data_IF_279930157881
#
_entry.id   IF_279930157881
#
_cell.length_a   1.000
_cell.length_b   1.000
_cell.length_c   1.000
_cell.angle_alpha   90.00
_cell.angle_beta   90.00
_cell.angle_gamma   90.00
#
_symmetry.space_group_name_H-M   'P 1'
#
loop_
_entity.id
_entity.type
_entity.pdbx_description
1 polymer ?
#
# COMPACT_ATOMS: atom_id res chain seq x y z
N UNK A 1 -52.36 47.28 6.36
CA UNK A 1 -52.41 45.57 6.73
C UNK A 1 -52.48 44.48 5.26
N UNK A 2 -51.61 43.63 5.73
CA UNK A 2 -51.25 42.79 7.08
C UNK A 2 -50.16 42.46 6.40
N UNK A 3 -49.39 41.89 7.75
CA UNK A 3 -47.72 41.00 7.79
C UNK A 3 -48.33 39.76 7.76
N UNK A 4 -47.08 38.80 6.81
CA UNK A 4 -46.99 37.33 6.75
C UNK A 4 -45.19 37.49 7.40
N UNK A 5 -44.89 37.45 8.04
CA UNK A 5 -44.43 36.31 8.77
C UNK A 5 -43.95 34.83 8.21
N UNK A 6 -42.61 34.57 8.36
CA UNK A 6 -41.58 33.90 7.57
C UNK A 6 -41.60 32.16 8.37
N UNK A 7 -41.15 31.30 8.17
CA UNK A 7 -39.89 31.24 8.06
C UNK A 7 -38.98 30.70 6.74
N UNK A 8 -37.97 30.71 6.06
CA UNK A 8 -36.41 30.20 6.12
C UNK A 8 -36.31 29.29 6.66
N UNK A 9 -35.19 28.24 5.75
CA UNK A 9 -34.58 27.29 5.61
C UNK A 9 -35.36 26.07 5.24
N UNK A 10 -34.92 26.14 3.62
CA UNK A 10 -34.69 24.96 3.00
C UNK A 10 -33.55 25.32 2.08
N UNK A 11 -32.33 25.35 3.28
CA UNK A 11 -30.95 25.30 2.70
C UNK A 11 -31.10 23.51 3.14
N UNK A 12 -31.69 22.57 1.62
CA UNK A 12 -31.11 21.86 1.80
C UNK A 12 -29.42 21.41 1.60
N UNK A 13 -28.89 21.09 2.67
CA UNK A 13 -27.35 20.85 2.99
C UNK A 13 -27.11 19.65 2.37
N UNK A 14 -26.98 19.50 1.09
CA UNK A 14 -26.16 18.96 0.62
C UNK A 14 -24.39 18.71 1.09
N UNK A 15 -24.25 17.76 2.17
CA UNK A 15 -23.27 17.31 2.47
C UNK A 15 -22.55 16.79 1.65
N UNK A 16 -21.88 17.26 0.51
CA UNK A 16 -21.37 16.21 -0.39
C UNK A 16 -20.71 15.24 0.57
N UNK A 17 -20.81 13.58 0.08
CA UNK A 17 -19.68 12.96 0.82
C UNK A 17 -18.49 12.98 -0.14
N UNK A 18 -17.89 14.34 0.58
CA UNK A 18 -16.54 14.58 0.07
C UNK A 18 -15.86 13.19 1.16
N UNK A 19 -15.57 11.99 0.96
CA UNK A 19 -15.31 11.00 1.17
C UNK A 19 -13.74 11.39 1.54
N UNK A 20 -13.39 11.85 2.72
CA UNK A 20 -12.52 12.22 3.59
C UNK A 20 -11.73 10.97 2.53
N UNK A 21 -10.41 11.36 2.36
CA UNK A 21 -9.69 10.57 1.94
C UNK A 21 -8.18 10.64 2.95
N UNK A 22 -7.91 9.44 4.04
CA UNK A 22 -7.61 9.60 5.04
C UNK A 22 -5.99 9.92 4.49
N UNK A 23 -5.51 10.91 5.77
CA UNK A 23 -4.26 11.25 5.31
C UNK A 23 -3.38 10.23 5.74
N UNK A 24 -2.47 10.70 5.08
CA UNK A 24 -1.11 9.54 5.73
C UNK A 24 -0.81 9.46 7.14
N UNK A 25 -1.29 10.52 7.80
CA UNK A 25 -0.92 10.62 9.80
C UNK A 25 -1.60 10.14 10.00
N UNK A 26 -2.72 9.21 9.74
CA UNK A 26 -3.92 8.33 10.32
C UNK A 26 -3.23 7.02 9.88
N UNK A 27 -2.29 6.57 9.41
CA UNK A 27 -1.79 4.99 9.23
C UNK A 27 -0.75 5.33 10.11
N UNK A 28 -1.42 3.85 11.10
CA UNK A 28 0.00 3.47 12.21
C UNK A 28 1.32 3.10 11.59
N UNK A 29 1.63 2.96 12.80
CA UNK A 29 3.54 2.67 12.10
C UNK A 29 4.25 1.81 13.20
N UNK A 30 4.13 0.73 13.18
CA UNK A 30 5.12 -0.43 14.12
C UNK A 30 5.89 -0.12 15.20
N UNK A 31 5.77 0.23 16.81
CA UNK A 31 6.53 0.68 17.27
C UNK A 31 7.82 -0.14 17.80
N UNK A 32 8.87 0.37 17.89
CA UNK A 32 10.16 -0.12 17.69
C UNK A 32 10.60 -0.73 16.38
N UNK A 33 9.88 -0.23 15.28
CA UNK A 33 10.75 -0.85 14.18
C UNK A 33 12.35 -0.94 14.13
N UNK A 34 12.41 -2.03 13.32
CA UNK A 34 14.07 -2.63 12.88
C UNK A 34 14.11 -2.75 11.74
N UNK A 35 14.54 -1.94 10.86
CA UNK A 35 14.83 -2.43 9.19
C UNK A 35 15.12 -3.10 9.07
N UNK A 36 16.86 -3.83 9.50
CA UNK A 36 17.90 -4.79 9.67
C UNK A 36 16.75 -6.76 9.51
N UNK A 37 15.56 -6.42 10.29
CA UNK A 37 14.56 -7.19 10.75
C UNK A 37 13.84 -7.63 9.47
N UNK A 38 13.57 -6.37 8.73
CA UNK A 38 12.62 -7.05 7.30
C UNK A 38 13.30 -7.49 6.14
N UNK A 39 14.98 -7.26 6.01
CA UNK A 39 15.62 -8.20 4.84
C UNK A 39 15.16 -9.27 4.75
N UNK A 40 15.29 -10.03 3.49
CA UNK A 40 15.02 -10.91 2.89
C UNK A 40 13.75 -11.14 2.03
N UNK A 41 12.87 -12.48 1.77
CA UNK A 41 11.70 -12.60 0.94
C UNK A 41 10.89 -12.75 1.84
N UNK A 42 9.87 -12.21 1.43
CA UNK A 42 8.23 -12.32 1.43
C UNK A 42 7.23 -12.59 0.72
N UNK A 43 6.19 -13.21 1.02
CA UNK A 43 5.15 -13.74 -0.01
C UNK A 43 3.85 -12.80 0.41
N UNK A 44 3.55 -12.38 -0.23
CA UNK A 44 2.20 -11.55 -0.56
C UNK A 44 1.00 -12.34 -0.24
N UNK A 45 0.28 -12.37 1.05
CA UNK A 45 -1.32 -12.66 1.23
C UNK A 45 -2.29 -12.19 0.87
N UNK A 46 -2.17 -11.16 0.88
CA UNK A 46 -3.14 -10.22 0.73
C UNK A 46 -3.30 -9.23 0.25
N UNK A 47 -3.94 -8.43 -0.69
CA UNK A 47 -3.78 -7.28 -1.24
C UNK A 47 -4.69 -6.47 -1.33
N UNK A 48 -4.84 -5.04 -0.66
CA UNK A 48 -6.04 -4.02 -1.42
C UNK A 48 -5.51 -2.81 -1.75
N UNK A 49 -6.20 -2.19 -2.32
CA UNK A 49 -5.74 -1.01 -3.16
C UNK A 49 -6.73 0.30 -2.82
N UNK A 50 -6.81 1.18 -3.01
CA UNK A 50 -8.01 2.16 -2.81
C UNK A 50 -8.38 2.69 -4.48
N UNK A 51 -7.36 2.14 -5.75
CA UNK A 51 -8.07 1.95 -6.62
C UNK A 51 -7.82 0.37 -6.82
N UNK A 52 -8.73 0.13 -7.57
CA UNK A 52 -8.28 -1.30 -8.76
C UNK A 52 -7.70 -1.28 -9.96
N UNK A 53 -7.89 0.33 -10.13
CA UNK A 53 -6.80 0.40 -11.93
C UNK A 53 -5.79 0.13 -11.85
N UNK A 54 -4.94 0.18 -10.51
CA UNK A 54 -3.51 -0.39 -10.31
C UNK A 54 -3.23 -1.92 -10.18
N UNK A 55 -4.21 -2.75 -9.93
CA UNK A 55 -4.40 -3.58 -9.56
C UNK A 55 -5.02 -4.96 -10.68
N UNK A 56 -5.43 -4.01 -12.02
CA UNK A 56 -6.05 -5.27 -12.53
C UNK A 56 -5.66 -5.93 -13.22
N UNK A 57 -5.97 -7.31 -13.25
CA UNK A 57 -5.47 -8.38 -14.14
C UNK A 57 -5.43 -8.41 -15.42
N UNK A 58 -5.85 -7.19 -16.41
CA UNK A 58 -5.52 -6.24 -17.45
C UNK A 58 -4.53 -5.80 -17.43
N UNK A 59 -4.14 -4.97 -15.95
CA UNK A 59 -2.96 -3.73 -16.00
C UNK A 59 -1.81 -4.37 -16.84
N UNK A 60 -1.41 -4.13 -17.64
CA UNK A 60 0.67 -4.78 -18.02
C UNK A 60 1.11 -5.16 -16.90
N UNK A 61 1.04 -4.05 -15.97
CA UNK A 61 1.89 -3.90 -15.08
C UNK A 61 1.23 -4.34 -13.71
N UNK A 62 1.73 -5.56 -13.30
CA UNK A 62 1.54 -6.83 -12.32
C UNK A 62 2.78 -6.90 -11.31
N UNK A 63 2.69 -6.36 -10.86
CA UNK A 63 3.75 -6.52 -9.87
C UNK A 63 3.95 -7.53 -8.71
N UNK A 64 4.98 -8.49 -8.51
CA UNK A 64 5.12 -9.28 -7.12
C UNK A 64 6.59 -8.93 -6.35
N UNK A 65 6.17 -8.59 -5.43
CA UNK A 65 7.23 -8.41 -3.76
C UNK A 65 7.81 -9.60 -3.57
N UNK A 66 9.41 -9.82 -4.32
CA UNK A 66 10.14 -11.17 -3.64
C UNK A 66 10.61 -10.56 -2.36
N UNK A 67 11.48 -9.77 -2.11
CA UNK A 67 12.37 -9.78 -1.19
C UNK A 67 12.81 -8.07 -0.50
N UNK A 68 12.77 -7.40 0.83
CA UNK A 68 13.07 -6.26 1.07
C UNK A 68 14.69 -6.19 1.43
N UNK A 69 15.55 -5.52 0.52
CA UNK A 69 16.90 -5.15 1.31
C UNK A 69 17.43 -3.95 1.74
N UNK A 70 17.96 -4.14 2.53
CA UNK A 70 18.62 -2.98 3.35
C UNK A 70 20.25 -2.23 2.54
N UNK A 71 20.19 -1.04 2.55
CA UNK A 71 21.43 -0.47 2.52
C UNK A 71 21.53 0.78 3.09
N UNK A 72 22.24 1.06 4.11
CA UNK A 72 22.91 2.43 4.39
C UNK A 72 21.83 2.80 4.89
N UNK A 73 20.63 2.12 6.06
CA UNK A 73 19.23 2.94 6.00
C UNK A 73 18.14 3.13 5.01
N UNK A 74 18.60 2.70 4.11
CA UNK A 74 17.75 2.88 2.74
C UNK A 74 17.29 1.36 2.73
N UNK A 75 15.66 0.92 2.22
CA UNK A 75 15.15 -0.21 1.98
C UNK A 75 15.20 0.05 0.11
N UNK A 76 15.35 -1.22 -0.49
CA UNK A 76 14.97 -1.88 -1.77
C UNK A 76 14.08 -2.81 -1.61
N UNK A 77 12.82 -2.12 -2.17
CA UNK A 77 11.68 -3.34 -2.72
C UNK A 77 12.42 -4.35 -4.19
N UNK A 78 12.77 -5.61 -3.91
CA UNK A 78 12.84 -6.25 -5.36
C UNK A 78 11.83 -6.61 -5.73
N UNK A 79 11.23 -6.00 -7.13
CA UNK A 79 10.21 -6.51 -7.63
C UNK A 79 10.04 -7.38 -8.34
N UNK A 80 8.86 -7.76 -9.17
CA UNK A 80 9.41 -8.71 -10.29
C UNK A 80 7.97 -8.50 -11.35
N UNK A 81 7.91 -7.63 -12.32
CA UNK A 81 7.15 -7.56 -13.32
C UNK A 81 6.47 -8.89 -13.90
N UNK A 82 4.63 -8.71 -13.92
CA UNK A 82 4.26 -10.53 -14.69
C UNK A 82 2.91 -9.73 -15.46
N UNK A 83 3.39 -9.17 -16.17
CA UNK A 83 2.48 -8.88 -17.52
C UNK A 83 2.75 -9.83 -18.17
N UNK A 84 2.27 -9.91 -19.60
CA UNK A 84 1.85 -11.02 -20.64
C UNK A 84 3.50 -11.39 -21.25
N UNK A 85 3.85 -12.53 -20.83
CA UNK A 85 5.01 -12.87 -21.62
C UNK A 85 6.60 -12.68 -21.13
N UNK A 86 6.53 -10.92 -20.28
CA UNK A 86 7.55 -10.81 -19.98
C UNK A 86 7.97 -10.72 -18.11
N UNK A 87 8.91 -11.66 -17.72
CA UNK A 87 9.12 -11.38 -16.25
C UNK A 87 10.41 -11.07 -16.12
N UNK A 88 10.23 -9.54 -15.39
CA UNK A 88 11.55 -8.46 -15.31
C UNK A 88 11.88 -8.03 -14.06
N UNK A 89 12.49 -7.96 -13.24
CA UNK A 89 13.06 -7.64 -11.80
C UNK A 89 13.23 -6.29 -12.15
N UNK A 90 12.24 -5.12 -11.02
CA UNK A 90 12.57 -3.92 -10.61
C UNK A 90 12.74 -3.81 -9.41
N UNK A 91 13.77 -2.92 -8.96
CA UNK A 91 14.20 -2.37 -7.51
C UNK A 91 13.79 -0.98 -7.41
N UNK A 92 12.98 -0.80 -6.39
CA UNK A 92 12.38 0.45 -5.70
C UNK A 92 12.94 0.75 -4.29
N UNK A 93 14.02 1.81 -4.35
CA UNK A 93 14.53 2.16 -3.37
C UNK A 93 13.57 3.53 -2.79
N UNK A 94 13.87 3.64 -1.76
CA UNK A 94 12.87 4.44 -0.65
C UNK A 94 13.65 5.05 0.65
N UNK A 95 14.03 6.17 0.98
CA UNK A 95 14.73 6.61 1.67
C UNK A 95 14.12 6.87 3.17
N UNK A 96 14.56 6.53 4.08
CA UNK A 96 14.08 7.27 5.52
C UNK A 96 13.57 8.69 5.86
N UNK A 97 12.55 8.99 6.23
CA UNK A 97 11.53 10.18 6.60
C UNK A 97 11.63 10.64 7.85
N UNK A 98 12.23 9.87 8.32
CA UNK A 98 12.11 10.52 10.15
C UNK A 98 11.91 9.25 10.73
N UNK A 99 10.73 9.28 11.68
CA UNK A 99 10.58 7.47 12.70
C UNK A 99 10.69 6.82 11.88
N UNK A 100 11.23 5.33 12.60
CA UNK A 100 11.64 4.41 12.50
C UNK A 100 10.38 3.46 11.81
N UNK A 101 10.26 2.88 10.38
CA UNK A 101 8.87 2.24 9.88
C UNK A 101 8.55 3.75 8.83
N UNK A 102 8.87 4.69 8.24
CA UNK A 102 8.29 5.67 7.68
C UNK A 102 9.28 5.51 6.05
N UNK A 103 9.24 5.71 5.21
CA UNK A 103 10.29 5.82 4.09
C UNK A 103 9.12 6.88 3.12
N UNK A 104 10.10 7.14 2.17
CA UNK A 104 9.68 8.01 0.83
C UNK A 104 10.58 7.93 -0.48
N UNK A 105 10.15 7.34 -1.71
CA UNK A 105 10.79 7.36 -2.87
C UNK A 105 10.27 8.12 -4.29
N UNK A 106 10.59 8.11 -4.96
CA UNK A 106 9.79 8.09 -6.49
C UNK A 106 10.23 6.84 -7.71
N UNK A 107 8.66 7.13 -8.08
CA UNK A 107 8.71 5.65 -9.14
C UNK A 107 8.67 6.35 -10.73
N UNK A 108 8.55 5.67 -11.09
CA UNK A 108 8.44 5.83 -12.98
C UNK A 108 7.33 7.12 -13.06
N UNK A 109 7.90 8.30 -13.77
CA UNK A 109 7.14 9.06 -14.28
C UNK A 109 7.53 10.66 -13.11
N UNK A 110 8.00 10.35 -11.93
CA UNK A 110 8.83 11.36 -11.03
C UNK A 110 7.45 11.63 -9.93
N UNK A 111 6.21 10.86 -9.80
CA UNK A 111 5.50 10.31 -8.49
C UNK A 111 6.63 10.06 -7.44
N UNK A 112 4.94 10.69 -5.96
CA UNK A 112 5.64 10.36 -5.01
C UNK A 112 5.38 9.18 -4.37
N UNK A 113 6.19 8.43 -4.00
CA UNK A 113 5.86 6.94 -3.11
C UNK A 113 6.06 7.23 -1.58
N UNK A 114 5.15 6.64 -0.49
CA UNK A 114 5.58 7.13 0.98
C UNK A 114 5.29 5.26 1.21
N UNK A 115 6.27 4.92 2.27
CA UNK A 115 5.74 3.56 2.53
C UNK A 115 5.78 3.44 4.07
N UNK A 116 4.88 2.91 4.74
CA UNK A 116 4.99 2.93 6.00
C UNK A 116 4.67 1.08 6.61
N UNK A 117 5.52 0.94 7.34
CA UNK A 117 5.78 -0.35 8.23
C UNK A 117 4.92 -0.38 8.97
N UNK A 118 3.39 -0.90 8.79
CA UNK A 118 2.32 -0.19 9.66
C UNK A 118 2.19 -1.11 10.77
N UNK A 119 2.43 -2.55 11.06
CA UNK A 119 2.96 -3.74 12.17
C UNK A 119 3.66 -4.43 11.88
N UNK A 120 4.11 -5.67 12.54
CA UNK A 120 5.08 -6.64 12.28
C UNK A 120 5.72 -7.48 13.06
N UNK A 121 5.75 -8.56 13.25
CA UNK A 121 6.60 -9.27 13.94
C UNK A 121 7.79 -10.05 13.10
N UNK A 122 7.91 -9.19 12.42
CA UNK A 122 9.17 -9.71 11.47
C UNK A 122 9.20 -11.03 10.56
N UNK A 123 7.87 -11.71 11.17
CA UNK A 123 7.48 -13.33 10.34
C UNK A 123 6.45 -12.89 9.62
N UNK A 124 5.61 -11.79 9.99
CA UNK A 124 4.41 -11.44 9.19
C UNK A 124 4.74 -9.08 9.49
N UNK A 125 3.84 -9.40 8.23
CA UNK A 125 4.63 -7.80 8.30
C UNK A 125 3.13 -6.95 7.19
N UNK A 126 2.23 -6.30 7.92
CA UNK A 126 1.40 -5.41 7.29
C UNK A 126 2.05 -4.27 6.77
N UNK A 127 2.17 -3.69 5.16
CA UNK A 127 2.43 -3.11 4.28
C UNK A 127 1.42 -1.90 4.04
N UNK A 128 1.80 -0.74 4.16
CA UNK A 128 0.85 0.60 3.43
C UNK A 128 2.05 1.18 2.73
N UNK A 129 1.73 1.35 1.27
CA UNK A 129 2.40 2.39 0.40
C UNK A 129 1.33 3.23 -0.02
N UNK A 130 1.50 4.42 -0.41
CA UNK A 130 1.21 5.73 -0.93
C UNK A 130 1.97 6.36 -2.24
N UNK A 131 1.09 6.49 -3.22
CA UNK A 131 1.97 6.74 -4.02
C UNK A 131 0.46 8.07 -4.72
N UNK A 132 1.62 9.39 -5.21
CA UNK A 132 0.87 10.94 -5.73
C UNK A 132 1.83 11.46 -6.96
N UNK A 133 0.96 11.09 -8.03
CA UNK A 133 1.24 11.46 -8.62
C UNK A 133 0.07 12.86 -9.83
N UNK A 134 0.48 13.97 -10.46
CA UNK A 134 -0.33 14.84 -10.52
C UNK A 134 -1.50 15.24 -9.81
N UNK A 135 -1.83 15.12 -8.51
CA UNK A 135 -3.12 15.45 -7.85
C UNK A 135 -3.79 14.00 -7.66
N UNK A 136 -3.54 12.82 -8.16
CA UNK A 136 -3.71 11.87 -7.90
C UNK A 136 -3.48 10.99 -6.90
N UNK A 137 -4.25 10.45 -5.85
CA UNK A 137 -3.47 9.82 -5.05
C UNK A 137 -4.16 8.29 -4.64
N UNK A 138 -3.16 7.37 -4.92
CA UNK A 138 -3.57 5.60 -4.93
C UNK A 138 -2.72 5.29 -3.02
N UNK A 139 -3.18 4.54 -2.76
CA UNK A 139 -3.06 3.44 -1.66
C UNK A 139 -3.40 2.20 -1.91
N UNK A 140 -1.98 1.48 -1.35
CA UNK A 140 -2.16 -0.30 -1.29
C UNK A 140 -1.68 -0.73 -0.42
N UNK A 141 -2.28 -1.35 0.45
CA UNK A 141 -2.05 -2.38 1.74
C UNK A 141 -1.81 -3.93 1.33
N UNK A 142 -0.73 -3.91 1.99
CA UNK A 142 -0.03 -5.88 1.21
C UNK A 142 0.15 -6.57 2.95
N UNK A 143 -0.81 -7.42 3.01
CA UNK A 143 -0.30 -8.27 4.12
C UNK A 143 0.76 -9.06 3.73
N UNK A 144 1.74 -9.56 4.22
CA UNK A 144 3.02 -10.23 3.95
C UNK A 144 3.31 -11.34 4.95
N UNK A 145 4.14 -12.16 4.52
CA UNK A 145 4.40 -13.15 5.60
C UNK A 145 5.80 -14.02 4.56
N UNK A 146 6.75 -14.38 6.04
CA UNK A 146 7.96 -15.03 5.86
C UNK A 146 7.54 -16.47 4.77
N UNK A 147 6.92 -17.27 5.37
CA UNK A 147 6.26 -18.92 4.95
C UNK A 147 4.89 -18.50 4.76
N UNK A 148 4.07 -19.74 5.12
CA UNK A 148 2.54 -19.66 5.36
C UNK A 148 1.77 -19.08 6.40
N UNK A 149 1.02 -18.21 6.35
CA UNK A 149 0.82 -17.46 7.47
C UNK A 149 -0.42 -18.26 8.28
N UNK A 150 0.15 -18.32 9.87
CA UNK A 150 -0.43 -19.44 10.63
C UNK A 150 -0.75 -18.68 11.61
N UNK A 151 -0.81 -17.63 11.91
CA UNK A 151 -1.51 -16.93 12.98
C UNK A 151 -2.28 -16.24 12.31
N UNK A 152 -3.93 -16.50 12.50
CA UNK A 152 -5.04 -15.72 12.14
C UNK A 152 -5.36 -14.19 12.58
N UNK A 153 -4.73 -13.85 13.77
CA UNK A 153 -4.45 -12.18 14.29
C UNK A 153 -4.21 -11.35 13.19
N UNK A 154 -3.62 -11.85 12.44
CA UNK A 154 -2.12 -11.11 11.23
C UNK A 154 -3.40 -10.93 10.86
N UNK A 155 -4.23 -11.56 9.66
CA UNK A 155 -5.53 -11.56 8.72
C UNK A 155 -6.66 -10.80 9.27
N UNK A 156 -6.82 -11.00 10.75
CA UNK A 156 -8.04 -10.42 11.05
C UNK A 156 -7.22 -8.29 11.26
N UNK A 157 -6.58 -8.70 11.79
CA UNK A 157 -5.58 -6.72 12.11
C UNK A 157 -5.53 -6.29 10.53
N UNK A 158 -5.36 -7.37 9.68
CA UNK A 158 -5.29 -6.34 7.77
C UNK A 158 -6.59 -6.30 7.52
N UNK A 159 -7.77 -7.24 8.09
CA UNK A 159 -8.88 -6.55 7.34
C UNK A 159 -9.77 -5.44 8.19
N UNK A 160 -8.94 -5.64 9.17
CA UNK A 160 -9.72 -4.20 10.05
C UNK A 160 -9.74 -2.96 9.80
N UNK A 161 -7.94 -2.39 8.70
CA UNK A 161 -7.76 -1.89 7.76
C UNK A 161 -8.25 -1.45 6.77
N UNK A 162 -8.52 -2.69 6.05
CA UNK A 162 -9.41 -3.25 4.62
C UNK A 162 -10.22 -2.04 5.12
N UNK A 163 -11.41 -2.69 6.01
CA UNK A 163 -13.03 -1.89 6.21
C UNK A 163 -12.45 -0.56 7.02
N UNK A 164 -11.28 -0.10 7.52
CA UNK A 164 -11.27 1.06 8.07
C UNK A 164 -10.78 1.77 6.80
N UNK A 165 -10.47 2.17 5.92
CA UNK A 165 -9.92 3.21 5.05
C UNK A 165 -10.51 2.69 3.58
N UNK A 166 -11.86 1.50 3.80
CA UNK A 166 -12.73 1.36 2.53
C UNK A 166 -12.10 0.69 1.24
N UNK A 167 -11.14 -0.06 1.12
CA UNK A 167 -10.17 -0.76 0.35
C UNK A 167 -10.84 -2.04 -0.62
N UNK A 168 -10.59 -1.65 -1.48
CA UNK A 168 -11.20 -2.52 -2.75
C UNK A 168 -10.00 -3.97 -2.32
N UNK A 169 -10.18 -5.39 -2.55
CA UNK A 169 -9.65 -6.38 -2.33
C UNK A 169 -8.54 -6.68 -3.59
N UNK A 170 -7.27 -7.03 -3.86
CA UNK A 170 -6.25 -7.21 -5.23
C UNK A 170 -6.03 -8.70 -5.35
N UNK A 171 -6.00 -9.30 -6.66
CA UNK A 171 -5.16 -10.19 -6.57
C UNK A 171 -4.12 -10.56 -6.28
N UNK A 172 -3.23 -11.32 -5.74
CA UNK A 172 -2.08 -11.71 -5.18
C UNK A 172 -1.40 -12.90 -5.97
N UNK A 173 -0.11 -12.69 -6.40
CA UNK A 173 0.53 -13.27 -7.42
C UNK A 173 1.99 -13.38 -6.43
N UNK A 174 2.42 -14.25 -6.19
CA UNK A 174 4.02 -14.74 -6.17
C UNK A 174 4.96 -15.50 -6.74
N UNK A 175 6.23 -15.11 -6.94
CA UNK A 175 7.18 -15.71 -7.55
C UNK A 175 8.23 -16.64 -6.99
N UNK A 176 8.35 -17.82 -7.01
CA UNK A 176 9.27 -19.08 -6.95
C UNK A 176 10.95 -18.58 -7.10
N UNK A 177 11.32 -18.23 -8.24
CA UNK A 177 12.70 -18.35 -8.52
C UNK A 177 12.52 -16.28 -9.67
N UNK A 178 14.03 -16.01 -9.64
CA UNK A 178 13.89 -14.71 -10.52
C UNK A 178 13.79 -15.09 -11.71
N UNK A 179 13.00 -14.29 -12.38
CA UNK A 179 12.71 -14.09 -13.63
C UNK A 179 13.89 -14.54 -14.46
N UNK A 180 13.05 -16.10 -15.53
CA UNK A 180 14.68 -16.36 -16.16
C UNK A 180 14.60 -14.80 -17.58
N UNK A 181 15.59 -14.68 -17.73
CA UNK A 181 15.74 -13.49 -19.02
C UNK A 181 15.15 -14.28 -20.59
N UNK A 182 14.35 -13.45 -20.85
CA UNK A 182 14.16 -13.63 -22.34
C UNK A 182 15.17 -14.76 -23.06
N UNK A 183 15.17 -15.87 -23.37
CA UNK A 183 15.72 -16.45 -24.52
C UNK A 183 15.95 -15.38 -25.80
#
# INVERSE_FOLDING_TARGET
MALQRGPLLLLTLSLGLASAQKTLEEVPVQPGFDAQKVEGRWLTIQLATSDTLLVSPEDPLRLALHSIRTWNRDLEFVLFWTGKGVCKGLNVTVHPTGPHGQYQGFFEGGGRMFVRFVSTDYSSLILYVRFEDGGEVTSLWALLARRVLRDPKWLGRYQGYVREFQLQEAPVFNLDARCSPPA
#
